data_IF_487920821070
#
_entry.id   IF_487920821070
#
_cell.length_a   1.000
_cell.length_b   1.000
_cell.length_c   1.000
_cell.angle_alpha   90.00
_cell.angle_beta   90.00
_cell.angle_gamma   90.00
#
_symmetry.space_group_name_H-M   'P 1'
#
loop_
_entity.id
_entity.type
_entity.pdbx_description
1 polymer ?
#
# COMPACT_ATOMS: atom_id res chain seq x y z
N UNK A 1 -13.59 14.20 -11.27
CA UNK A 1 -13.69 14.31 -9.74
C UNK A 1 -12.78 15.85 -9.45
N UNK A 2 -13.91 16.87 -9.42
CA UNK A 2 -12.85 18.30 -9.39
C UNK A 2 -12.80 18.64 -7.94
N UNK A 3 -12.59 17.83 -6.90
CA UNK A 3 -11.89 17.80 -5.50
C UNK A 3 -10.79 17.78 -5.78
N UNK A 4 -10.17 16.81 -6.70
CA UNK A 4 -8.48 16.22 -6.84
C UNK A 4 -8.07 17.60 -7.72
N UNK A 5 -8.22 18.25 -8.14
CA UNK A 5 -7.90 19.18 -9.24
C UNK A 5 -6.83 20.04 -8.61
N UNK A 6 -6.85 20.58 -7.24
CA UNK A 6 -5.82 21.12 -6.68
C UNK A 6 -4.88 20.10 -5.61
N UNK A 7 -5.03 18.72 -5.62
CA UNK A 7 -4.02 18.12 -5.18
C UNK A 7 -2.55 18.00 -5.92
N UNK A 8 -1.83 17.60 -5.01
CA UNK A 8 -0.72 17.10 -6.01
C UNK A 8 -0.07 15.81 -5.14
N UNK A 9 0.27 14.71 -6.19
CA UNK A 9 -0.57 13.39 -6.08
C UNK A 9 1.67 12.65 -6.32
N UNK A 10 1.80 12.18 -5.50
CA UNK A 10 3.07 11.55 -5.65
C UNK A 10 3.02 10.35 -6.04
N UNK A 11 3.29 9.35 -6.95
CA UNK A 11 2.53 7.70 -7.36
C UNK A 11 4.17 6.99 -7.35
N UNK A 12 4.48 6.19 -6.10
CA UNK A 12 5.94 5.48 -5.99
C UNK A 12 4.98 4.35 -6.36
N UNK A 13 6.26 3.70 -7.12
CA UNK A 13 5.77 2.29 -7.47
C UNK A 13 7.54 1.85 -7.67
N UNK A 14 7.61 -0.08 -8.18
CA UNK A 14 8.82 0.01 -8.36
C UNK A 14 9.15 0.10 -9.91
N UNK A 15 10.65 0.50 -10.14
CA UNK A 15 10.44 1.41 -11.66
C UNK A 15 9.86 0.86 -12.67
N UNK A 16 10.18 -0.78 -13.02
CA UNK A 16 9.78 -1.51 -13.83
C UNK A 16 8.10 -1.79 -13.91
N UNK A 17 7.47 -1.30 -12.74
CA UNK A 17 5.85 -1.52 -13.14
C UNK A 17 5.28 -0.05 -13.13
N UNK A 18 5.90 1.02 -12.75
CA UNK A 18 5.73 2.16 -13.13
C UNK A 18 6.35 2.72 -14.49
N UNK A 19 6.98 2.07 -15.07
CA UNK A 19 7.02 2.24 -16.81
C UNK A 19 6.31 1.58 -17.11
N UNK A 20 5.58 0.67 -17.22
CA UNK A 20 4.64 -0.19 -17.63
C UNK A 20 3.49 0.85 -17.24
N UNK A 21 3.29 1.08 -16.18
CA UNK A 21 2.02 1.81 -15.70
C UNK A 21 1.64 3.35 -16.97
N UNK A 22 2.69 3.56 -17.01
CA UNK A 22 3.08 5.28 -17.43
C UNK A 22 2.70 4.41 -19.22
N UNK A 23 3.33 4.00 -19.85
CA UNK A 23 3.55 3.73 -21.25
C UNK A 23 1.60 2.95 -21.57
N UNK A 24 1.01 2.53 -20.92
CA UNK A 24 -0.37 2.30 -20.56
C UNK A 24 -1.13 3.07 -20.44
N UNK A 25 -1.19 3.95 -19.74
CA UNK A 25 -1.85 5.67 -19.29
C UNK A 25 -1.37 6.83 -19.85
N UNK A 26 -0.68 6.76 -20.80
CA UNK A 26 0.23 7.48 -21.94
C UNK A 26 -0.98 8.85 -22.44
N UNK A 27 -2.46 7.57 -23.30
CA UNK A 27 -3.43 8.66 -23.47
C UNK A 27 -4.14 9.22 -22.08
N UNK A 28 -4.19 8.55 -21.15
CA UNK A 28 -4.99 9.22 -19.94
C UNK A 28 -4.64 10.90 -19.45
N UNK A 29 -5.46 11.71 -19.44
CA UNK A 29 -5.07 12.86 -18.46
C UNK A 29 -5.10 13.05 -16.90
N UNK A 30 -4.31 13.02 -16.35
CA UNK A 30 -4.59 13.30 -14.99
C UNK A 30 -5.68 14.18 -14.39
N UNK A 31 -6.33 13.95 -13.54
CA UNK A 31 -7.62 14.80 -13.17
C UNK A 31 -7.28 15.46 -11.97
N UNK A 32 -5.59 15.48 -11.48
CA UNK A 32 -5.27 16.24 -10.44
C UNK A 32 -5.02 16.95 -10.50
N UNK A 33 -4.48 18.05 -9.70
CA UNK A 33 -3.36 19.34 -9.77
C UNK A 33 -1.97 18.75 -10.46
N UNK A 34 -1.33 18.28 -9.84
CA UNK A 34 -0.34 17.60 -10.14
C UNK A 34 0.05 16.07 -10.02
N UNK A 35 0.75 15.35 -10.53
CA UNK A 35 1.16 13.87 -10.92
C UNK A 35 2.63 13.64 -10.92
N UNK A 36 3.11 13.41 -10.11
CA UNK A 36 4.60 13.10 -9.74
C UNK A 36 5.26 11.59 -10.02
N UNK A 37 5.47 10.88 -10.82
CA UNK A 37 6.02 9.01 -10.87
C UNK A 37 7.48 9.60 -10.18
N UNK A 38 7.45 8.39 -9.00
CA UNK A 38 8.86 8.51 -8.12
C UNK A 38 8.89 6.71 -8.04
N UNK A 39 9.78 6.49 -9.15
CA UNK A 39 10.53 5.25 -9.36
C UNK A 39 11.23 4.98 -8.38
N UNK A 40 10.97 4.09 -7.10
CA UNK A 40 11.77 3.33 -6.18
C UNK A 40 11.67 2.19 -5.95
N UNK A 41 12.48 1.21 -6.15
CA UNK A 41 12.89 0.05 -5.42
C UNK A 41 12.45 0.18 -3.65
N UNK A 42 11.57 -0.08 -2.92
CA UNK A 42 11.85 0.23 -1.65
C UNK A 42 12.40 -1.26 -0.83
N UNK A 43 13.38 -1.96 -1.37
CA UNK A 43 13.89 -3.26 -0.80
C UNK A 43 15.51 -2.63 -0.54
N UNK A 44 15.64 -1.78 -2.16
CA UNK A 44 17.19 -1.37 -2.64
C UNK A 44 17.35 -0.04 -1.90
N UNK A 45 16.33 0.80 -2.25
CA UNK A 45 16.56 2.59 -1.97
C UNK A 45 15.45 2.86 -0.49
N UNK A 46 16.18 4.12 0.26
CA UNK A 46 15.10 4.57 1.13
C UNK A 46 14.07 5.58 0.28
N UNK A 47 12.59 5.27 0.88
CA UNK A 47 11.51 6.11 0.25
C UNK A 47 12.35 7.79 0.70
N UNK A 48 12.18 8.16 1.51
CA UNK A 48 12.65 9.70 2.21
C UNK A 48 13.27 10.74 1.23
N UNK A 49 14.32 9.96 0.90
CA UNK A 49 15.14 10.73 -0.45
C UNK A 49 14.45 10.90 -1.68
N UNK A 50 13.88 9.69 -2.08
CA UNK A 50 13.51 9.89 -3.34
C UNK A 50 12.12 10.65 -3.58
N UNK A 51 11.34 10.47 -2.42
CA UNK A 51 9.99 11.55 -2.21
C UNK A 51 10.77 13.31 -2.10
N UNK A 52 12.22 13.41 -0.89
CA UNK A 52 12.48 14.70 -1.24
C UNK A 52 12.92 15.15 -2.77
N UNK A 53 13.45 14.35 -4.11
CA UNK A 53 14.35 14.51 -4.41
C UNK A 53 12.50 15.31 -6.13
N UNK A 54 11.77 14.27 -5.89
CA UNK A 54 10.87 14.67 -6.87
C UNK A 54 9.86 15.72 -5.84
N UNK A 55 10.19 16.29 -5.02
CA UNK A 55 9.81 17.67 -4.35
C UNK A 55 8.77 17.72 -3.75
N UNK A 56 8.67 16.62 -2.53
CA UNK A 56 7.52 16.26 -1.69
C UNK A 56 7.92 17.15 -0.66
N UNK A 57 7.10 18.41 -0.36
CA UNK A 57 7.05 19.12 1.30
C UNK A 57 6.40 18.39 2.43
N UNK A 58 7.45 17.98 3.76
CA UNK A 58 7.16 17.67 4.75
C UNK A 58 6.43 18.67 5.67
N UNK A 59 6.56 19.60 5.09
CA UNK A 59 5.69 20.33 6.30
C UNK A 59 3.87 20.71 5.75
N UNK A 60 4.24 19.65 4.44
CA UNK A 60 2.45 20.05 3.85
C UNK A 60 1.75 18.89 4.48
N UNK A 61 0.47 18.71 5.27
CA UNK A 61 -0.02 17.62 5.32
C UNK A 61 -0.31 16.90 4.42
N UNK A 62 -0.04 15.61 4.75
CA UNK A 62 0.16 14.67 3.32
C UNK A 62 -0.82 13.10 3.62
N UNK A 63 -1.88 13.06 2.76
CA UNK A 63 -2.66 11.35 2.37
C UNK A 63 -1.82 10.68 2.17
N UNK A 64 -1.10 9.78 2.82
CA UNK A 64 -0.50 8.90 2.29
C UNK A 64 -1.33 7.28 1.96
N UNK A 65 -1.22 6.26 1.11
CA UNK A 65 -1.76 5.33 0.80
C UNK A 65 -0.56 4.02 0.75
N UNK A 66 -0.97 3.08 1.50
CA UNK A 66 -0.13 1.92 1.26
C UNK A 66 -0.99 0.74 0.98
N UNK A 67 -1.47 0.67 -0.49
CA UNK A 67 -2.20 -0.67 -0.80
C UNK A 67 -1.38 -1.46 -1.54
N UNK A 68 -1.06 -2.72 -1.06
CA UNK A 68 -0.60 -3.96 -1.71
C UNK A 68 0.45 -3.73 -1.49
N UNK A 69 1.43 -2.98 -0.65
CA UNK A 69 2.37 -2.98 -0.98
C UNK A 69 3.30 -3.71 -0.10
N UNK A 70 2.40 -3.54 1.33
CA UNK A 70 3.43 -4.34 2.50
C UNK A 70 3.49 -6.03 3.06
N UNK A 71 2.78 -6.58 2.07
CA UNK A 71 2.69 -7.67 1.78
C UNK A 71 4.10 -8.21 0.87
N UNK A 72 4.65 -7.49 -0.10
CA UNK A 72 5.69 -7.76 -0.97
C UNK A 72 7.26 -7.56 -0.30
N UNK A 73 7.16 -6.84 0.38
CA UNK A 73 7.94 -6.09 1.63
C UNK A 73 8.42 -7.37 2.66
N UNK A 74 10.14 -7.17 3.08
CA UNK A 74 10.04 -7.93 4.16
C UNK A 74 9.65 -7.41 5.67
N UNK A 75 9.60 -7.72 6.82
CA UNK A 75 9.15 -6.90 8.11
C UNK A 75 10.38 -5.68 8.59
N UNK A 76 11.12 -5.91 7.80
CA UNK A 76 12.54 -4.61 8.45
C UNK A 76 11.94 -3.57 6.94
N UNK A 77 11.49 -3.93 5.71
CA UNK A 77 11.65 -3.09 4.61
C UNK A 77 10.27 -2.10 4.93
N UNK A 78 9.33 -2.70 5.42
CA UNK A 78 7.82 -2.11 5.94
C UNK A 78 8.19 -1.52 7.45
N UNK A 79 8.94 -1.32 7.86
CA UNK A 79 9.21 -0.71 9.00
C UNK A 79 9.67 0.71 8.63
N UNK A 80 10.68 0.28 7.40
CA UNK A 80 11.80 1.42 7.25
C UNK A 80 10.80 2.37 6.18
N UNK A 81 10.26 1.40 5.63
CA UNK A 81 8.89 2.48 4.75
C UNK A 81 8.14 3.18 5.74
N UNK A 82 7.04 2.82 6.90
CA UNK A 82 6.15 3.24 7.86
C UNK A 82 7.21 4.14 8.30
N UNK A 83 8.08 3.85 8.87
CA UNK A 83 9.13 5.48 9.26
C UNK A 83 9.53 6.53 8.72
N UNK A 84 9.99 6.00 7.17
CA UNK A 84 10.38 7.02 6.22
C UNK A 84 9.11 7.99 6.08
N UNK A 85 8.09 7.69 6.49
CA UNK A 85 6.43 8.31 5.76
C UNK A 85 6.27 8.99 7.09
N UNK A 86 6.65 8.40 7.92
CA UNK A 86 6.52 9.09 9.75
C UNK A 86 6.85 10.44 9.64
N UNK A 87 8.45 10.33 9.02
CA UNK A 87 9.62 11.26 9.14
C UNK A 87 9.11 12.66 7.87
N UNK A 88 8.45 12.08 7.20
CA UNK A 88 8.00 13.09 5.94
C UNK A 88 6.44 13.63 5.90
N UNK A 89 6.14 13.26 7.30
CA UNK A 89 4.74 13.88 7.64
C UNK A 89 4.53 14.63 8.58
N UNK A 90 3.96 15.91 7.79
CA UNK A 90 3.63 16.93 9.02
C UNK A 90 2.38 16.24 9.61
N UNK A 91 2.43 17.15 11.21
CA UNK A 91 0.93 17.13 12.13
C UNK A 91 -0.64 17.43 11.15
N UNK A 92 -1.31 16.56 11.42
CA UNK A 92 -2.41 16.19 10.35
C UNK A 92 -2.03 15.20 9.18
N UNK A 93 -1.22 14.51 8.87
CA UNK A 93 -1.38 13.80 7.89
C UNK A 93 -1.76 12.21 8.19
N UNK A 94 -1.99 11.54 7.32
CA UNK A 94 -2.62 10.32 7.68
C UNK A 94 -1.97 9.34 7.22
N UNK A 95 -1.89 7.89 7.08
CA UNK A 95 -1.45 6.97 6.56
C UNK A 95 -2.77 6.13 6.47
N UNK A 96 -3.02 5.49 5.33
CA UNK A 96 -4.32 4.41 5.01
C UNK A 96 -3.43 3.27 4.72
N UNK A 97 -3.28 2.58 5.23
CA UNK A 97 -2.51 1.17 5.10
C UNK A 97 -3.50 -0.10 4.81
N UNK A 98 -3.79 -0.89 2.98
CA UNK A 98 -4.33 -2.00 3.48
C UNK A 98 -3.54 -3.34 3.80
N UNK A 99 -3.66 -4.10 3.99
CA UNK A 99 -3.41 -5.14 4.76
C UNK A 99 -4.15 -6.74 4.62
N UNK A 100 -3.24 -7.60 4.81
CA UNK A 100 -4.20 -8.92 4.64
C UNK A 100 -3.68 -9.98 5.31
N UNK A 101 -4.56 -10.52 6.09
CA UNK A 101 -4.74 -11.26 7.33
C UNK A 101 -4.68 -12.36 6.78
N UNK A 102 -3.99 -13.18 7.75
CA UNK A 102 -3.27 -14.67 7.08
C UNK A 102 -5.15 -15.50 7.42
N UNK A 103 -5.20 -16.01 6.57
CA UNK A 103 -6.37 -17.25 6.36
C UNK A 103 -5.85 -18.90 6.37
N UNK A 104 -5.99 -19.16 7.17
CA UNK A 104 -5.44 -20.99 7.10
C UNK A 104 -6.56 -21.60 5.71
N UNK A 105 -7.48 -20.79 5.62
CA UNK A 105 -8.16 -21.34 4.58
C UNK A 105 -7.82 -20.89 3.22
N UNK A 106 -7.42 -19.92 3.00
CA UNK A 106 -6.55 -19.22 2.43
C UNK A 106 -5.43 -19.61 1.75
N UNK A 107 -4.43 -20.05 2.39
CA UNK A 107 -3.27 -20.96 2.51
C UNK A 107 -3.46 -21.96 1.73
N UNK A 108 -4.69 -23.28 2.37
CA UNK A 108 -4.50 -24.53 1.98
C UNK A 108 -5.49 -24.24 0.23
N UNK A 109 -6.31 -23.09 0.10
CA UNK A 109 -6.92 -23.04 -1.13
C UNK A 109 -5.51 -22.67 -2.13
N UNK A 110 -4.46 -22.13 -1.50
CA UNK A 110 -3.02 -21.35 -2.67
C UNK A 110 -2.61 -23.23 -2.78
N UNK A 111 -2.55 -24.14 -1.89
CA UNK A 111 -2.01 -25.11 -2.06
C UNK A 111 -2.91 -25.82 -2.62
N UNK A 112 -3.66 -26.11 -2.77
CA UNK A 112 -4.87 -26.85 -4.27
C UNK A 112 -4.89 -26.27 -5.07
N UNK A 113 -4.55 -24.44 -5.39
CA UNK A 113 -4.61 -23.60 -6.73
C UNK A 113 -3.02 -24.13 -7.20
N UNK A 114 -2.14 -24.33 -6.44
CA UNK A 114 -0.43 -24.43 -6.84
C UNK A 114 -1.05 -25.87 -7.76
N UNK A 115 -0.95 -26.97 -7.14
CA UNK A 115 -1.10 -28.25 -7.35
C UNK A 115 -1.99 -28.24 -8.89
N UNK A 116 -2.93 -28.11 -8.84
CA UNK A 116 -3.83 -27.71 -9.84
C UNK A 116 -3.02 -27.42 -10.86
N UNK A 117 -2.30 -26.42 -10.59
CA UNK A 117 -1.81 -25.18 -11.46
C UNK A 117 -0.70 -26.39 -12.14
N UNK A 118 -0.06 -27.12 -11.76
CA UNK A 118 1.03 -27.96 -12.12
C UNK A 118 1.06 -29.21 -12.39
N UNK A 119 -0.29 -29.62 -12.44
CA UNK A 119 -0.90 -30.67 -12.89
C UNK A 119 -1.42 -30.09 -14.20
N UNK A 120 -1.74 -29.01 -14.55
CA UNK A 120 -2.34 -28.33 -15.89
C UNK A 120 -1.30 -27.57 -16.60
N UNK A 121 -0.11 -27.73 -16.07
CA UNK A 121 0.82 -27.09 -16.86
C UNK A 121 0.73 -25.62 -17.19
N UNK A 122 -0.15 -25.25 -16.49
CA UNK A 122 -0.16 -23.71 -16.58
C UNK A 122 0.53 -22.87 -15.78
N UNK A 123 1.33 -21.74 -16.17
CA UNK A 123 1.88 -20.85 -15.69
C UNK A 123 1.03 -19.81 -14.19
N UNK A 124 1.74 -19.94 -13.31
CA UNK A 124 0.67 -19.33 -12.29
C UNK A 124 1.00 -17.77 -12.12
N UNK A 125 0.01 -16.88 -12.72
CA UNK A 125 0.12 -15.46 -13.21
C UNK A 125 0.97 -14.74 -11.88
N UNK A 126 1.21 -14.82 -10.71
CA UNK A 126 1.28 -14.58 -9.38
C UNK A 126 2.67 -14.87 -8.78
N UNK A 127 3.20 -16.09 -9.91
CA UNK A 127 4.70 -16.46 -9.35
C UNK A 127 5.71 -15.69 -9.24
N UNK A 128 5.70 -14.86 -9.96
CA UNK A 128 6.42 -13.32 -10.49
C UNK A 128 6.40 -12.22 -8.96
N UNK A 129 5.42 -12.14 -7.96
CA UNK A 129 4.88 -11.58 -6.77
C UNK A 129 5.22 -12.19 -5.24
N UNK A 130 6.92 -12.71 -5.01
CA UNK A 130 6.90 -13.27 -3.95
C UNK A 130 6.82 -12.63 -2.74
N UNK A 131 5.60 -13.05 -2.25
CA UNK A 131 4.96 -12.55 -0.85
C UNK A 131 5.79 -12.64 0.04
N UNK A 132 6.37 -11.49 0.53
CA UNK A 132 7.90 -12.06 1.60
C UNK A 132 6.76 -11.57 3.04
N UNK A 133 5.91 -10.83 3.64
CA UNK A 133 5.52 -11.10 4.45
C UNK A 133 4.14 -11.54 4.42
N UNK A 134 3.52 -11.59 6.38
CA UNK A 134 2.71 -11.93 6.24
C UNK A 134 1.71 -11.35 7.48
N UNK A 135 0.70 -10.22 7.53
CA UNK A 135 0.32 -9.63 9.17
C UNK A 135 -0.96 -9.60 9.44
N UNK A 136 -0.98 -9.63 10.80
CA UNK A 136 -2.22 -9.69 11.32
C UNK A 136 -2.42 -8.22 11.94
N UNK A 137 -3.93 -8.06 12.17
CA UNK A 137 -4.12 -6.83 12.82
C UNK A 137 -3.58 -6.09 14.20
N UNK A 138 -2.97 -6.90 15.02
CA UNK A 138 -1.83 -6.28 16.22
C UNK A 138 -0.85 -6.10 15.31
N UNK A 139 -0.10 -6.93 14.50
CA UNK A 139 1.12 -6.68 13.53
C UNK A 139 0.97 -5.60 12.69
N UNK A 140 0.14 -5.21 11.82
CA UNK A 140 0.44 -4.20 11.19
C UNK A 140 -0.09 -2.10 12.39
N UNK A 141 -0.72 -2.84 13.69
CA UNK A 141 -0.76 -1.78 14.74
C UNK A 141 0.10 -1.73 15.11
N UNK A 142 1.27 -2.75 15.61
CA UNK A 142 2.26 -2.93 16.35
C UNK A 142 3.43 -1.76 15.11
N UNK A 143 3.33 -2.26 13.66
CA UNK A 143 4.22 -1.21 13.05
C UNK A 143 4.28 0.05 13.15
N UNK A 144 2.45 0.59 12.81
CA UNK A 144 2.33 1.89 12.80
C UNK A 144 2.68 2.96 13.98
N UNK A 145 1.92 2.21 15.23
CA UNK A 145 2.67 2.86 16.60
C UNK A 145 4.11 2.84 16.82
N UNK A 146 4.76 2.08 16.38
CA UNK A 146 6.41 2.02 16.33
C UNK A 146 6.79 3.01 15.98
N UNK A 147 6.27 3.26 14.61
CA UNK A 147 6.84 4.58 13.74
C UNK A 147 6.47 5.94 14.47
N UNK A 148 5.58 5.91 15.75
CA UNK A 148 5.19 6.98 16.52
C UNK A 148 3.77 7.59 15.62
N UNK A 149 3.17 6.70 15.04
CA UNK A 149 1.79 6.96 14.03
C UNK A 149 0.77 6.73 15.45
N UNK A 150 -0.78 7.38 15.76
CA UNK A 150 -1.51 6.92 16.10
C UNK A 150 -2.73 6.02 14.97
N UNK A 151 -2.95 4.62 15.83
CA UNK A 151 -4.34 4.63 14.72
C UNK A 151 -5.58 4.64 15.34
N UNK A 152 -6.04 5.22 14.48
CA UNK A 152 -7.49 5.50 14.68
C UNK A 152 -8.56 4.77 14.30
N UNK A 153 -8.17 3.76 13.57
CA UNK A 153 -9.27 3.13 12.97
C UNK A 153 -8.25 1.83 12.23
N UNK A 154 -9.37 0.63 12.27
CA UNK A 154 -8.86 -0.56 12.10
C UNK A 154 -9.80 -1.59 11.77
N UNK A 155 -10.12 -1.32 10.19
CA UNK A 155 -11.65 -1.92 9.95
C UNK A 155 -11.48 -3.07 9.05
N UNK A 156 -12.20 -4.53 8.75
CA UNK A 156 -12.34 -5.05 7.82
C UNK A 156 -12.68 -4.62 6.20
N UNK A 157 -11.98 -4.78 5.64
CA UNK A 157 -12.38 -4.37 4.54
C UNK A 157 -14.09 -5.30 3.77
N UNK A 158 -14.40 -6.46 4.13
CA UNK A 158 -15.47 -6.48 4.00
C UNK A 158 -16.91 -5.63 4.85
N UNK A 159 -16.57 -4.77 5.79
CA UNK A 159 -17.76 -4.40 6.37
C UNK A 159 -17.48 -3.35 5.77
N UNK A 160 -16.51 -2.28 5.52
CA UNK A 160 -16.73 -1.41 4.63
C UNK A 160 -17.17 -1.50 3.21
N UNK A 161 -17.02 -2.75 2.45
CA UNK A 161 -17.62 -2.90 1.40
C UNK A 161 -19.27 -3.29 1.48
N UNK A 162 -19.57 -4.09 2.61
CA UNK A 162 -21.09 -4.20 3.34
C UNK A 162 -22.14 -3.17 3.11
N UNK A 163 -21.10 -1.77 4.38
CA UNK A 163 -21.61 -0.19 4.03
C UNK A 163 -21.82 0.56 2.57
N UNK A 164 -21.14 0.47 2.12
CA UNK A 164 -20.80 0.74 0.41
C UNK A 164 -21.64 0.36 -0.47
N UNK A 165 -22.54 -1.45 -0.49
CA UNK A 165 -22.85 -1.94 -1.26
C UNK A 165 -22.27 -2.47 -2.30
N UNK A 166 -20.68 -2.75 -1.81
CA UNK A 166 -20.03 -3.24 -3.18
C UNK A 166 -20.60 -4.82 -2.60
N UNK A 167 -19.86 -5.13 -3.69
CA UNK A 167 -19.60 -6.95 -3.90
C UNK A 167 -18.39 -7.23 -2.85
N UNK A 168 -18.66 -8.04 -1.63
CA UNK A 168 -17.58 -8.64 -0.89
C UNK A 168 -16.92 -10.22 -1.23
N UNK A 169 -17.06 -10.70 -2.36
CA UNK A 169 -16.29 -12.11 -2.54
C UNK A 169 -14.70 -12.38 -2.33
N UNK A 170 -13.75 -10.91 -2.53
CA UNK A 170 -13.07 -11.25 -2.55
C UNK A 170 -11.71 -10.61 -1.51
N UNK A 171 -12.58 -10.06 -0.16
CA UNK A 171 -12.48 -8.37 0.45
C UNK A 171 -12.30 -9.42 2.05
N UNK A 172 -12.45 -10.95 2.13
CA UNK A 172 -12.65 -11.33 3.35
C UNK A 172 -11.92 -11.66 4.15
N UNK A 173 -10.44 -11.75 3.59
CA UNK A 173 -9.18 -11.26 4.22
C UNK A 173 -8.42 -10.54 4.19
N UNK A 174 -8.76 -9.33 3.96
CA UNK A 174 -8.31 -7.62 4.15
C UNK A 174 -8.76 -7.01 4.98
N UNK A 175 -7.90 -6.28 5.82
CA UNK A 175 -8.34 -4.77 6.38
C UNK A 175 -7.77 -3.84 5.85
N UNK A 176 -7.99 -2.53 6.72
CA UNK A 176 -7.48 -1.53 6.21
C UNK A 176 -7.17 -0.88 7.08
N UNK A 177 -6.38 -0.31 7.93
CA UNK A 177 -6.08 0.61 9.31
C UNK A 177 -5.57 2.25 8.59
N UNK A 178 -6.27 2.58 9.96
CA UNK A 178 -6.14 4.41 9.33
C UNK A 178 -5.16 4.64 10.52
N UNK A 179 -4.07 5.62 10.29
CA UNK A 179 -3.42 6.09 11.34
C UNK A 179 -3.07 7.76 11.32
N UNK A 180 -2.61 8.24 11.78
CA UNK A 180 -2.75 9.84 12.18
C UNK A 180 -1.20 9.85 12.88
N UNK A 181 -0.69 11.09 12.07
CA UNK A 181 0.78 12.18 12.99
C UNK A 181 -0.20 12.74 13.54
N UNK A 182 0.27 12.58 15.16
CA UNK A 182 -0.37 13.33 16.55
C UNK A 182 0.31 14.95 16.31
N UNK A 183 -0.55 15.79 16.30
CA UNK A 183 0.42 17.48 16.76
C UNK A 183 0.57 17.38 17.88
N UNK A 184 2.28 16.99 18.11
CA UNK A 184 3.56 17.62 19.31
C UNK A 184 2.58 18.44 20.21
#
# INVERSE_FOLDING_TARGET
>A
MPELSGVEVFEVDYPASQEDKRERAADLRPMVGSLRFVAVDLVEAPLGPALAAAGHDEAVPTTWVLEGVIPHLTRQHAAATVAAIAERSAPGSRLVVHYQVRSAWAAFGRLLARTFLRLSRREDPMANEPRRSSWTRRSVRALLEEAGLGVTDDVALVSLADELSLPTRQLRTSGVAVAVVSAA
#
